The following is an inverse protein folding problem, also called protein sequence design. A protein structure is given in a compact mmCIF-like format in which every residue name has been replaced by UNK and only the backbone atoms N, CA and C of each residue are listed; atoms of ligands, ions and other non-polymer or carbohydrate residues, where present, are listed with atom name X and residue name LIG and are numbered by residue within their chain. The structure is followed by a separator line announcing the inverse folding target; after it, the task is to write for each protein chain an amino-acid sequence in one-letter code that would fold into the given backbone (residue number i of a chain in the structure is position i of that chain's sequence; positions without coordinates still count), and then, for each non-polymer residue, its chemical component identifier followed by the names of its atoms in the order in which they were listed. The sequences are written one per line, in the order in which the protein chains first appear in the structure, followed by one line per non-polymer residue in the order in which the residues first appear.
data_IF_515430629505
#
_entry.id   IF_515430629505
#
_cell.length_a   1.000
_cell.length_b   1.000
_cell.length_c   1.000
_cell.angle_alpha   90.00
_cell.angle_beta   90.00
_cell.angle_gamma   90.00
#
_symmetry.space_group_name_H-M   'P 1'
#
loop_
_entity.id
_entity.type
_entity.pdbx_description
1 polymer ?
#
# COMPACT_ATOMS: atom_id res chain seq x y z
N UNK A 1 25.97 -12.98 -1.95
CA UNK A 1 24.98 -11.81 -1.70
C UNK A 1 23.39 -12.37 -0.99
N UNK A 2 23.04 -12.07 0.09
CA UNK A 2 22.17 -13.03 1.13
C UNK A 2 21.18 -12.75 0.07
N UNK A 3 20.21 -13.55 -0.33
CA UNK A 3 18.99 -13.62 -1.22
C UNK A 3 17.75 -13.38 -0.20
N UNK A 4 18.13 -12.36 0.63
CA UNK A 4 16.95 -11.77 1.47
C UNK A 4 15.98 -10.75 0.82
N UNK A 5 15.11 -10.59 1.22
CA UNK A 5 13.65 -9.81 0.85
C UNK A 5 13.56 -9.31 2.27
N UNK A 6 13.34 -7.97 2.46
CA UNK A 6 11.93 -7.26 3.35
C UNK A 6 10.61 -7.23 2.82
N UNK A 7 9.71 -7.51 3.81
CA UNK A 7 8.51 -6.93 2.84
C UNK A 7 7.38 -6.53 4.28
N UNK A 8 6.75 -5.70 3.65
CA UNK A 8 5.95 -5.15 4.34
C UNK A 8 4.89 -5.79 4.86
N UNK A 9 4.31 -5.77 5.93
CA UNK A 9 3.21 -6.57 6.59
C UNK A 9 1.62 -5.98 6.20
N UNK A 10 0.90 -7.04 5.88
CA UNK A 10 -0.48 -6.43 5.58
C UNK A 10 -0.61 -5.57 4.32
N UNK A 11 0.67 -5.48 3.43
CA UNK A 11 0.91 -4.80 2.56
C UNK A 11 -0.64 -4.90 1.44
N UNK A 12 -1.11 -5.88 0.71
CA UNK A 12 -2.20 -6.29 0.54
C UNK A 12 -3.51 -5.37 0.88
N UNK A 13 -3.79 -5.05 2.26
CA UNK A 13 -4.62 -4.06 2.61
C UNK A 13 -4.05 -2.62 2.47
N UNK A 14 -3.03 -2.76 1.92
CA UNK A 14 -3.14 -0.99 2.34
C UNK A 14 -2.84 -0.48 0.85
N UNK A 15 -2.61 -1.47 -0.22
CA UNK A 15 -2.03 -1.11 -1.60
C UNK A 15 -3.22 -2.08 -2.43
N UNK A 16 -4.18 -1.40 -3.31
CA UNK A 16 -4.97 -2.24 -4.18
C UNK A 16 -4.51 -1.99 -5.48
N UNK A 17 -3.60 -0.52 -6.26
CA UNK A 17 -2.81 -0.64 -7.34
C UNK A 17 -2.53 -2.26 -7.88
N UNK A 18 -2.73 -2.32 -8.91
CA UNK A 18 -2.03 -3.60 -9.85
C UNK A 18 -0.96 -2.87 -10.93
N UNK A 19 -0.58 -1.68 -10.92
CA UNK A 19 -0.13 -1.39 -11.64
C UNK A 19 1.47 -1.46 -11.14
N UNK A 20 2.68 -1.69 -12.02
CA UNK A 20 3.95 -2.08 -11.24
C UNK A 20 4.60 -0.63 -11.22
N UNK A 21 4.68 0.04 -10.32
CA UNK A 21 5.68 1.52 -9.86
C UNK A 21 4.87 2.72 -10.37
N UNK A 22 3.45 2.73 -8.96
CA UNK A 22 2.33 3.78 -9.06
C UNK A 22 3.08 4.99 -8.40
N UNK A 23 2.52 6.51 -9.20
CA UNK A 23 3.59 7.34 -9.18
C UNK A 23 3.19 8.06 -7.59
N UNK A 24 2.00 7.50 -7.03
CA UNK A 24 1.54 7.70 -5.35
C UNK A 24 1.56 6.40 -4.47
N UNK A 25 1.34 6.50 -3.13
CA UNK A 25 0.54 5.84 -2.04
C UNK A 25 -0.45 6.22 -1.19
N UNK A 26 -1.15 5.53 -0.74
CA UNK A 26 -2.35 5.81 -0.07
C UNK A 26 -1.56 5.69 1.77
N UNK A 27 -2.10 6.76 1.91
CA UNK A 27 -1.83 6.21 3.84
C UNK A 27 -3.18 6.54 4.20
N UNK A 28 -3.71 5.54 5.26
CA UNK A 28 -4.69 5.47 6.20
C UNK A 28 -4.53 6.37 7.17
N UNK A 29 -5.42 7.29 7.74
CA UNK A 29 -5.44 8.50 8.33
C UNK A 29 -5.35 7.45 10.09
N UNK A 30 -6.08 5.85 9.81
CA UNK A 30 -5.96 5.43 10.54
C UNK A 30 -4.76 4.55 11.42
N UNK A 31 -3.61 5.04 10.51
CA UNK A 31 -1.80 4.86 10.98
C UNK A 31 -1.46 5.44 12.20
N UNK A 32 -2.46 6.53 12.34
CA UNK A 32 -2.18 7.59 13.55
C UNK A 32 -2.88 7.36 15.22
N UNK A 33 -4.06 5.90 14.64
CA UNK A 33 -4.38 5.73 15.78
C UNK A 33 -4.51 3.96 16.17
N UNK A 34 -3.11 3.90 15.14
CA UNK A 34 -2.04 2.60 16.25
C UNK A 34 -1.00 3.00 16.93
N UNK A 35 -1.72 2.19 17.84
CA UNK A 35 -0.46 2.23 19.28
C UNK A 35 1.35 1.90 18.84
N UNK A 36 0.89 0.69 18.06
CA UNK A 36 2.19 0.02 18.05
C UNK A 36 3.39 1.23 17.10
N UNK A 37 2.28 1.79 16.14
CA UNK A 37 2.91 2.82 15.55
C UNK A 37 3.52 4.52 16.25
N UNK A 38 2.65 4.52 16.38
CA UNK A 38 2.66 5.35 17.65
C UNK A 38 3.99 5.62 18.32
N UNK A 39 3.95 4.18 19.32
CA UNK A 39 5.47 4.23 19.58
C UNK A 39 7.35 4.04 18.84
N UNK A 40 6.60 3.97 17.72
CA UNK A 40 7.99 3.50 17.26
C UNK A 40 8.69 4.98 17.34
N UNK A 41 9.99 5.06 17.59
CA UNK A 41 10.86 6.30 16.96
C UNK A 41 10.66 7.15 16.36
N UNK A 42 11.19 8.38 15.99
CA UNK A 42 11.05 9.09 15.18
C UNK A 42 11.37 8.75 13.59
N UNK A 43 12.62 8.34 13.95
CA UNK A 43 13.65 7.46 12.71
C UNK A 43 13.04 6.54 12.09
N UNK A 44 12.43 5.86 13.28
CA UNK A 44 12.13 4.18 12.61
C UNK A 44 10.73 4.65 12.09
N UNK A 45 9.63 5.62 12.44
CA UNK A 45 8.44 6.03 11.61
C UNK A 45 8.69 6.64 10.56
N UNK A 46 9.66 7.58 9.81
CA UNK A 46 9.99 8.12 8.65
C UNK A 46 10.67 7.07 7.53
N UNK A 47 11.15 6.35 8.23
CA UNK A 47 11.90 4.98 7.41
C UNK A 47 10.67 3.88 7.08
N UNK A 48 9.80 3.84 7.83
CA UNK A 48 8.56 3.04 7.47
C UNK A 48 8.23 3.45 6.58
N UNK A 49 7.54 4.71 6.44
CA UNK A 49 7.15 5.13 5.27
C UNK A 49 8.00 5.43 3.86
N UNK A 50 9.16 5.63 3.67
CA UNK A 50 10.45 5.30 2.69
C UNK A 50 9.54 3.78 2.51
N UNK A 51 10.20 2.87 3.27
CA UNK A 51 10.24 1.95 2.60
C UNK A 51 8.50 1.24 2.14
N UNK A 52 7.84 1.59 2.48
CA UNK A 52 6.46 1.55 2.02
C UNK A 52 6.42 1.91 0.52
N UNK A 53 6.99 3.54 0.17
CA UNK A 53 7.14 3.89 -1.10
C UNK A 53 7.94 2.51 -2.59
N UNK A 54 9.41 2.49 -1.49
CA UNK A 54 10.14 1.07 -1.93
C UNK A 54 9.24 -0.06 -2.15
N UNK A 55 8.10 -0.69 -1.50
CA UNK A 55 7.37 -1.38 -1.69
C UNK A 55 6.42 -1.43 -2.38
N UNK A 56 5.80 0.36 -2.88
CA UNK A 56 5.34 0.25 -3.88
C UNK A 56 5.78 -0.04 -5.39
N UNK A 57 7.05 0.16 -5.01
CA UNK A 57 7.84 0.28 -6.54
C UNK A 57 8.38 -0.80 -6.75
N UNK A 58 8.42 -2.03 -6.13
CA UNK A 58 9.17 -3.21 -5.72
C UNK A 58 7.76 -4.28 -5.61
N UNK A 59 6.80 -4.40 -5.78
CA UNK A 59 5.70 -5.55 -5.26
C UNK A 59 5.75 -5.78 -3.96
N UNK A 60 5.93 -4.92 -3.39
CA UNK A 60 7.08 -5.36 -1.74
C UNK A 60 7.56 -6.22 -1.67
N UNK A 61 8.93 -6.70 -2.66
CA UNK A 61 9.82 -7.18 -2.70
C UNK A 61 11.04 -5.76 -2.93
N UNK A 62 11.24 -5.71 -1.28
CA UNK A 62 12.16 -5.52 -0.79
C UNK A 62 13.67 -5.48 -0.65
N UNK A 63 15.03 -5.54 -1.74
CA UNK A 63 16.24 -5.55 -1.41
C UNK A 63 16.24 -5.31 0.17
N UNK A 64 16.85 -6.31 0.91
CA UNK A 64 17.76 -6.22 2.45
C UNK A 64 19.18 -5.79 2.11
N UNK A 65 19.34 -4.35 1.46
CA UNK A 65 20.63 -4.11 1.35
C UNK A 65 20.71 -2.94 1.98
N UNK A 66 21.50 -3.31 2.70
CA UNK A 66 21.74 -1.88 4.01
C UNK A 66 22.26 -1.30 3.00
N UNK A 67 23.34 -1.25 2.45
CA UNK A 67 23.99 0.14 1.89
C UNK A 67 22.88 0.88 1.30
N UNK A 68 22.50 0.22 0.17
CA UNK A 68 21.47 0.85 -0.79
C UNK A 68 20.28 1.75 -0.09
N UNK A 69 19.70 0.59 1.06
CA UNK A 69 18.81 1.41 1.86
C UNK A 69 19.35 3.01 2.51
N UNK A 70 20.33 3.09 3.35
CA UNK A 70 20.50 4.15 3.64
C UNK A 70 21.17 4.79 2.83
N UNK A 71 21.89 4.56 1.26
CA UNK A 71 21.44 5.81 0.26
C UNK A 71 20.36 6.36 0.30
N UNK A 72 19.86 5.76 -0.20
CA UNK A 72 18.11 6.37 -0.49
C UNK A 72 17.44 6.71 0.46
N UNK A 73 17.59 6.27 1.82
CA UNK A 73 16.75 7.19 3.22
C UNK A 73 18.07 8.69 3.43
N UNK A 74 18.86 8.73 2.81
CA UNK A 74 19.93 9.89 3.25
C UNK A 74 20.61 9.56 4.53
N UNK A 75 20.34 8.50 5.02
CA UNK A 75 20.66 8.20 7.06
C UNK A 75 22.61 7.35 6.78
N UNK A 76 23.24 7.42 7.39
CA UNK A 76 24.18 6.15 8.00
C UNK A 76 23.50 5.05 7.83
N UNK A 77 24.16 3.95 8.02
CA UNK A 77 24.43 2.70 7.68
C UNK A 77 23.86 2.17 9.11
N UNK A 78 24.23 2.33 10.45
CA UNK A 78 24.16 2.49 12.26
C UNK A 78 22.67 2.84 12.66
N UNK A 79 21.92 4.10 11.50
CA UNK A 79 21.48 4.97 11.60
C UNK A 79 20.14 4.47 10.71
N UNK A 80 20.06 2.87 10.26
CA UNK A 80 18.74 2.20 9.64
C UNK A 80 17.91 0.94 10.76
N UNK A 81 17.02 1.40 11.25
CA UNK A 81 15.74 0.90 11.72
C UNK A 81 15.27 -0.51 11.48
N UNK A 82 15.82 -1.00 10.07
CA UNK A 82 15.12 -1.87 9.97
C UNK A 82 14.94 -3.36 11.29
N UNK A 83 15.93 -3.87 11.72
CA UNK A 83 15.75 -4.06 12.92
C UNK A 83 14.56 -4.67 13.75
N UNK A 84 14.39 -2.95 14.43
CA UNK A 84 13.74 -2.39 14.79
C UNK A 84 11.95 -2.56 14.38
N UNK A 85 11.97 -2.41 13.27
CA UNK A 85 10.55 -2.36 12.70
C UNK A 85 10.76 -4.13 11.91
N UNK A 86 11.53 -4.65 12.22
CA UNK A 86 11.21 -6.26 12.05
C UNK A 86 10.47 -6.83 13.55
N UNK A 87 11.11 -6.07 14.55
CA UNK A 87 10.90 -6.63 15.76
C UNK A 87 9.34 -6.46 16.20
N UNK A 88 8.56 -5.16 15.67
CA UNK A 88 7.87 -4.24 15.76
C UNK A 88 6.58 -4.52 14.90
N UNK A 89 7.01 -5.94 13.63
CA UNK A 89 5.70 -6.47 13.53
C UNK A 89 5.50 -5.72 12.21
N UNK A 90 6.18 -4.77 11.55
CA UNK A 90 6.35 -3.69 10.33
C UNK A 90 6.83 -4.63 9.38
N UNK A 91 7.81 -5.21 9.17
CA UNK A 91 8.43 -5.90 8.36
C UNK A 91 8.23 -7.29 8.76
N UNK A 92 8.77 -7.91 7.39
CA UNK A 92 9.42 -9.65 7.70
C UNK A 92 10.55 -9.38 6.91
N UNK A 93 11.57 -10.72 7.05
CA UNK A 93 12.44 -10.95 6.03
C UNK A 93 11.95 -12.03 5.34
N UNK A 94 12.13 -12.36 4.28
CA UNK A 94 12.41 -13.37 3.90
C UNK A 94 12.98 -13.96 2.51
N UNK A 95 13.12 -15.04 2.13
CA UNK A 95 14.17 -15.62 1.11
C UNK A 95 13.43 -15.36 0.04
N UNK A 96 14.34 -14.58 -1.05
CA UNK A 96 13.82 -14.59 -2.06
C UNK A 96 13.29 -16.03 -2.53
N UNK A 97 12.30 -16.33 -3.79
CA UNK A 97 11.99 -17.31 -4.15
C UNK A 97 13.06 -17.78 -5.39
N UNK A 98 13.90 -18.51 -5.54
CA UNK A 98 14.47 -18.74 -6.44
C UNK A 98 13.47 -18.69 -7.29
N UNK A 99 14.25 -17.95 -8.87
CA UNK A 99 13.65 -17.81 -10.06
C UNK A 99 12.87 -19.30 -10.46
N UNK A 100 13.45 -20.29 -10.04
CA UNK A 100 12.80 -21.13 -11.05
C UNK A 100 11.54 -21.81 -10.57
N UNK A 101 10.90 -21.39 -9.57
CA UNK A 101 9.57 -22.20 -9.18
C UNK A 101 8.41 -21.27 -9.88
N UNK A 102 7.67 -22.94 -10.33
CA UNK A 102 6.65 -22.48 -11.82
C UNK A 102 5.36 -21.30 -10.88
N UNK A 103 4.65 -20.68 -11.64
CA UNK A 103 3.78 -20.02 -11.01
C UNK A 103 2.25 -20.93 -10.74
N UNK A 104 2.52 -20.99 -9.40
CA UNK A 104 0.96 -22.14 -8.56
C UNK A 104 0.02 -21.42 -9.16
N UNK A 105 -0.87 -22.00 -10.35
CA UNK A 105 -2.33 -22.07 -10.96
C UNK A 105 -3.04 -21.62 -9.50
N UNK A 106 -4.08 -21.44 -9.67
CA UNK A 106 -5.64 -21.54 -8.21
C UNK A 106 -6.29 -22.98 -8.88
N UNK A 107 -5.99 -23.49 -7.61
CA UNK A 107 -6.68 -24.67 -7.39
C UNK A 107 -8.37 -24.33 -7.69
N UNK A 108 -8.72 -24.65 -8.70
CA UNK A 108 -9.93 -25.21 -9.05
C UNK A 108 -10.42 -26.20 -8.64
N UNK A 109 -11.01 -26.67 -7.63
CA UNK A 109 -11.76 -27.76 -7.01
C UNK A 109 -13.00 -26.96 -6.71
N UNK A 110 -14.15 -28.07 -7.45
CA UNK A 110 -15.55 -27.88 -7.07
C UNK A 110 -15.94 -28.85 -6.10
N UNK A 111 -17.50 -28.70 -6.05
CA UNK A 111 -18.33 -29.65 -4.99
C UNK A 111 -18.19 -28.85 -3.84
N UNK A 112 -19.67 -28.94 -3.04
CA UNK A 112 -20.53 -29.38 -3.38
C UNK A 112 -21.98 -28.56 -3.38
N UNK A 113 -23.30 -29.39 -3.76
CA UNK A 113 -24.32 -28.88 -4.09
C UNK A 113 -25.31 -28.95 -3.04
N UNK A 114 -26.70 -28.33 -3.11
CA UNK A 114 -27.73 -27.64 -2.60
C UNK A 114 -29.03 -28.22 -3.73
N UNK A 115 -29.93 -29.33 -3.44
CA UNK A 115 -31.02 -29.20 -4.13
C UNK A 115 -31.72 -28.08 -4.20
N UNK A 116 -33.23 -28.17 -4.83
CA UNK A 116 -34.06 -27.07 -5.22
C UNK A 116 -35.07 -26.92 -4.61
N UNK A 117 -35.81 -25.52 -4.21
CA UNK A 117 -37.48 -26.08 -3.72
C UNK A 117 -37.63 -24.70 -4.97
N UNK A 118 -38.67 -24.98 -4.77
CA UNK A 118 -39.62 -24.37 -5.91
C UNK A 118 -40.03 -22.98 -6.30
N UNK A 119 -41.13 -22.93 -7.05
CA UNK A 119 -41.13 -21.39 -7.93
C UNK A 119 -42.25 -20.46 -7.65
N UNK A 120 -42.37 -19.55 -6.81
CA UNK A 120 -43.41 -18.87 -6.42
C UNK A 120 -42.96 -17.49 -6.07
N UNK A 121 -43.84 -16.33 -6.62
CA UNK A 121 -43.84 -14.49 -6.21
C UNK A 121 -42.25 -14.37 -6.98
N UNK A 122 -42.14 -13.50 -8.06
CA UNK A 122 -43.01 -12.30 -8.40
C UNK A 122 -42.14 -11.21 -7.79
N UNK A 123 -41.78 -10.10 -8.68
CA UNK A 123 -41.61 -8.66 -9.02
C UNK A 123 -40.04 -8.30 -8.18
N UNK A 124 -39.52 -7.47 -8.75
CA UNK A 124 -38.95 -5.97 -9.45
C UNK A 124 -37.68 -5.90 -9.69
N UNK A 125 -37.85 -5.57 -10.70
CA UNK A 125 -36.84 -4.86 -11.39
C UNK A 125 -36.44 -3.43 -11.00
N UNK A 126 -34.78 -3.70 -10.39
CA UNK A 126 -34.69 -2.11 -10.11
C UNK A 126 -32.84 -2.26 -10.75
N UNK A 127 -32.15 -1.51 -11.28
CA UNK A 127 -31.05 -1.92 -11.93
C UNK A 127 -30.36 -0.77 -10.76
N UNK A 128 -29.68 -1.43 -10.22
CA UNK A 128 -28.63 -0.33 -9.25
C UNK A 128 -27.36 -0.44 -10.03
N UNK A 129 -27.37 1.24 -10.41
CA UNK A 129 -26.84 1.89 -11.23
C UNK A 129 -25.17 2.11 -10.58
N UNK A 130 -24.05 1.76 -11.30
CA UNK A 130 -22.48 1.76 -10.91
C UNK A 130 -22.49 3.17 -11.54
N UNK A 131 -22.02 3.87 -10.58
CA UNK A 131 -21.58 5.23 -10.64
C UNK A 131 -20.14 4.80 -10.58
N UNK A 132 -19.53 5.27 -11.98
CA UNK A 132 -17.98 4.88 -12.32
C UNK A 132 -18.01 6.56 -11.68
N UNK A 133 -16.96 7.05 -10.64
CA UNK A 133 -16.47 8.47 -10.60
C UNK A 133 -15.31 8.48 -11.37
N UNK A 134 -15.75 10.33 -11.67
CA UNK A 134 -14.77 10.43 -12.95
C UNK A 134 -13.80 11.04 -12.21
N UNK A 135 -12.78 10.83 -12.01
CA UNK A 135 -11.36 11.56 -11.55
C UNK A 135 -11.22 12.98 -12.30
N UNK A 136 -11.50 14.12 -12.31
CA UNK A 136 -11.34 15.71 -12.86
C UNK A 136 -10.04 16.25 -12.61
N UNK A 137 -9.25 15.59 -13.47
CA UNK A 137 -7.62 16.58 -13.58
C UNK A 137 -7.61 17.62 -12.89
N UNK A 138 -6.84 18.26 -12.10
CA UNK A 138 -6.91 19.11 -11.15
C UNK A 138 -6.00 20.45 -11.52
N UNK A 139 -5.73 20.33 -12.98
CA UNK A 139 -4.62 21.35 -13.58
C UNK A 139 -5.52 22.33 -14.58
N UNK A 140 -6.71 22.26 -14.41
CA UNK A 140 -7.47 23.22 -15.42
C UNK A 140 -7.42 24.54 -14.26
N UNK A 141 -7.29 24.48 -13.00
CA UNK A 141 -7.64 25.46 -12.02
C UNK A 141 -6.75 26.53 -11.78
N UNK A 142 -4.99 26.79 -13.35
CA UNK A 142 -4.38 27.87 -13.10
C UNK A 142 -4.48 29.28 -13.17
N UNK A 143 -5.47 29.36 -13.49
CA UNK A 143 -5.77 30.82 -14.49
C UNK A 143 -7.36 31.43 -13.67
N UNK A 144 -7.82 31.68 -12.19
CA UNK A 144 -7.95 32.74 -11.53
C UNK A 144 -7.04 33.53 -11.02
N UNK A 145 -7.03 35.04 -11.44
CA UNK A 145 -6.61 35.99 -10.69
C UNK A 145 -7.28 36.43 -10.12
N UNK A 146 -6.67 36.27 -8.70
CA UNK A 146 -7.50 36.53 -7.09
C UNK A 146 -8.03 38.28 -7.04
N UNK A 147 -9.30 38.22 -6.64
CA UNK A 147 -9.71 39.57 -6.43
C UNK A 147 -9.15 40.60 -5.32
N UNK A 148 -8.64 41.63 -5.14
CA UNK A 148 -8.50 42.21 -4.60
C UNK A 148 -9.75 42.92 -2.84
N UNK A 149 -9.70 41.86 -2.24
CA UNK A 149 -10.88 42.54 -1.36
C UNK A 149 -10.75 41.79 0.13
N UNK A 150 -9.11 41.24 0.30
CA UNK A 150 -9.09 40.67 1.32
C UNK A 150 -7.61 41.54 2.04
N UNK A 151 -7.52 42.69 1.90
CA UNK A 151 -6.11 43.44 2.53
C UNK A 151 -6.53 44.58 3.23
N UNK A 152 -7.25 44.55 3.89
CA UNK A 152 -7.49 45.53 5.15
C UNK A 152 -7.93 44.62 6.74
N UNK A 153 -7.80 43.94 7.49
CA UNK A 153 -8.08 43.76 8.37
C UNK A 153 -6.90 42.91 9.53
N UNK A 154 -5.48 43.24 9.37
CA UNK A 154 -4.50 42.79 10.51
C UNK A 154 -3.60 44.22 10.54
#
# INVERSE_FOLDING_TARGET
MSDHVLVVVNWGTFQHYKNRNPPWIKFHTSLLDDYEFQRLPDAAKWQLLLLWLVAARQDNHIPDDREWLADLFHVGQDNLEIDLLIASGWLERRIAPDASGEPLAPNASASAEHPPLDPSACVSTTAVQLQAESETDPRARANRTPSPEFAEKF
#
